data_IF_092226358426
#
_entry.id   IF_092226358426
#
_cell.length_a   1.000
_cell.length_b   1.000
_cell.length_c   1.000
_cell.angle_alpha   90.00
_cell.angle_beta   90.00
_cell.angle_gamma   90.00
#
_symmetry.space_group_name_H-M   'P 1'
#
loop_
_entity.id
_entity.type
_entity.pdbx_description
1 polymer ?
#
# COMPACT_ATOMS: atom_id res chain seq x y z
N UNK A 1 -13.60 13.28 -7.64
CA UNK A 1 -13.61 12.81 -8.80
C UNK A 1 -12.30 12.07 -8.89
N UNK A 2 -11.70 11.14 -7.95
CA UNK A 2 -10.45 10.37 -8.38
C UNK A 2 -10.56 9.16 -9.04
N UNK A 3 -10.34 9.36 -10.22
CA UNK A 3 -10.81 8.25 -11.07
C UNK A 3 -8.99 8.39 -12.24
N UNK A 4 -8.13 7.11 -12.16
CA UNK A 4 -7.52 7.32 -12.90
C UNK A 4 -7.32 7.11 -14.49
N UNK A 5 -7.40 7.51 -15.38
CA UNK A 5 -7.50 7.12 -16.78
C UNK A 5 -5.73 7.51 -17.24
N UNK A 6 -5.22 6.60 -17.74
CA UNK A 6 -4.05 5.98 -18.13
C UNK A 6 -3.98 6.77 -19.83
N UNK A 7 -5.02 7.80 -20.28
CA UNK A 7 -4.35 8.52 -21.76
C UNK A 7 -3.47 9.48 -20.91
N UNK A 8 -2.18 9.57 -21.69
CA UNK A 8 -1.32 10.42 -21.81
C UNK A 8 -1.31 11.13 -20.81
N UNK A 9 -1.61 11.58 -19.88
CA UNK A 9 -1.34 12.87 -18.82
C UNK A 9 -0.98 12.10 -17.29
N UNK A 10 0.63 11.86 -17.10
CA UNK A 10 1.06 11.83 -15.93
C UNK A 10 0.29 12.61 -15.07
N UNK A 11 0.15 12.32 -13.59
CA UNK A 11 -0.09 13.16 -12.64
C UNK A 11 1.28 12.68 -11.49
N UNK A 12 2.26 12.73 -11.87
CA UNK A 12 3.55 12.50 -10.98
C UNK A 12 3.11 14.35 -10.04
N UNK A 13 3.23 14.16 -8.79
CA UNK A 13 3.63 14.90 -7.70
C UNK A 13 4.88 15.00 -7.84
N UNK A 14 5.23 16.54 -7.97
CA UNK A 14 6.92 16.97 -7.79
C UNK A 14 6.94 18.02 -6.61
N UNK A 15 7.79 17.88 -5.46
CA UNK A 15 7.55 18.67 -4.51
C UNK A 15 9.20 19.37 -4.49
N UNK A 16 9.64 20.01 -5.08
CA UNK A 16 10.47 21.35 -5.57
C UNK A 16 11.56 20.89 -6.36
N UNK A 17 10.76 20.00 -7.89
CA UNK A 17 11.10 19.37 -8.68
C UNK A 17 11.86 18.51 -8.60
N UNK A 18 11.45 17.66 -7.54
CA UNK A 18 11.87 16.17 -7.23
C UNK A 18 10.44 15.58 -7.03
N UNK A 19 10.87 14.14 -7.93
CA UNK A 19 9.08 13.51 -8.06
C UNK A 19 9.05 13.51 -6.01
N UNK A 20 8.31 13.28 -5.25
CA UNK A 20 7.95 12.92 -4.32
C UNK A 20 8.59 11.44 -4.26
N UNK A 21 10.01 11.91 -3.92
CA UNK A 21 10.74 9.87 -3.37
C UNK A 21 10.57 9.88 -1.92
N UNK A 22 9.63 8.75 -2.44
CA UNK A 22 9.49 7.79 -0.88
C UNK A 22 10.86 6.83 -1.21
N UNK A 23 11.79 7.96 -0.83
CA UNK A 23 12.99 7.31 -0.94
C UNK A 23 13.42 6.48 0.04
N UNK A 24 12.92 6.35 1.18
CA UNK A 24 13.21 5.10 1.63
C UNK A 24 12.82 3.77 1.34
N UNK A 25 11.64 3.49 0.93
CA UNK A 25 11.17 2.34 0.49
C UNK A 25 11.28 2.24 -1.21
N UNK A 26 11.18 2.87 -1.79
CA UNK A 26 11.84 2.95 -3.53
C UNK A 26 13.02 2.84 -3.67
N UNK A 27 13.98 3.52 -2.67
CA UNK A 27 15.55 3.41 -2.77
C UNK A 27 15.96 2.18 -2.02
N UNK A 28 15.15 1.37 -0.37
CA UNK A 28 15.67 0.43 -0.21
C UNK A 28 15.46 -0.66 -0.86
N UNK A 29 14.59 -0.60 -1.97
CA UNK A 29 14.45 -1.56 -2.70
C UNK A 29 15.50 -0.91 -4.23
N UNK A 30 15.41 -0.24 -4.50
CA UNK A 30 16.12 0.26 -5.86
C UNK A 30 17.68 -0.01 -5.58
N UNK A 31 18.13 0.25 -3.83
CA UNK A 31 19.53 0.12 -3.54
C UNK A 31 19.97 -1.48 -4.23
N UNK A 32 18.83 -2.57 -3.68
CA UNK A 32 19.26 -3.59 -4.36
C UNK A 32 19.00 -4.14 -5.81
N UNK A 33 18.78 -3.27 -6.29
CA UNK A 33 18.13 -3.89 -8.56
C UNK A 33 18.88 -4.02 -9.04
N UNK A 34 20.70 -3.88 -8.63
CA UNK A 34 21.74 -3.75 -9.78
C UNK A 34 22.23 -5.23 -10.23
N UNK A 35 21.68 -6.41 -9.65
CA UNK A 35 22.13 -7.61 -9.93
C UNK A 35 21.22 -9.11 -9.65
N UNK A 36 19.83 -8.69 -8.59
CA UNK A 36 19.09 -9.31 -8.52
C UNK A 36 17.78 -9.67 -9.03
N UNK A 37 17.38 -10.84 -9.64
CA UNK A 37 16.28 -10.95 -10.20
C UNK A 37 14.97 -10.34 -9.81
N UNK A 38 14.57 -10.47 -8.02
CA UNK A 38 13.52 -9.37 -7.93
C UNK A 38 13.92 -9.50 -6.06
N UNK A 39 12.92 -8.88 -5.38
CA UNK A 39 13.12 -8.40 -4.02
C UNK A 39 13.87 -9.30 -3.29
N UNK A 40 13.57 -10.61 -3.35
CA UNK A 40 13.83 -11.60 -2.29
C UNK A 40 14.58 -13.23 -3.00
N UNK A 41 14.69 -12.71 -4.41
CA UNK A 41 15.57 -13.71 -5.48
C UNK A 41 16.88 -13.00 -5.50
N UNK A 42 18.24 -13.80 -5.38
CA UNK A 42 19.56 -12.89 -5.82
C UNK A 42 19.62 -13.32 -7.04
N UNK A 43 19.60 -14.86 -7.31
CA UNK A 43 19.66 -15.08 -8.19
C UNK A 43 19.19 -16.74 -8.39
N UNK A 44 18.58 -17.08 -9.42
CA UNK A 44 17.33 -18.21 -10.13
C UNK A 44 18.43 -19.38 -9.71
N UNK A 45 19.22 -19.90 -9.54
CA UNK A 45 20.06 -21.24 -9.08
C UNK A 45 21.43 -20.81 -9.00
N UNK A 46 21.69 -21.83 -8.10
CA UNK A 46 23.27 -21.87 -8.03
C UNK A 46 23.79 -22.28 -6.49
N UNK A 47 22.52 -22.26 -5.58
CA UNK A 47 22.60 -22.54 -4.17
C UNK A 47 21.91 -23.75 -3.21
N UNK A 48 22.45 -24.15 -2.64
CA UNK A 48 21.84 -25.35 -1.95
C UNK A 48 19.66 -25.32 -1.54
N UNK A 49 19.67 -26.96 -2.23
CA UNK A 49 18.25 -26.80 -1.96
C UNK A 49 17.93 -27.16 -0.36
N UNK A 50 17.18 -25.84 0.34
CA UNK A 50 17.04 -26.41 1.57
C UNK A 50 15.82 -27.76 2.21
N UNK A 51 15.37 -28.38 0.36
CA UNK A 51 14.54 -29.52 0.64
C UNK A 51 14.85 -30.50 0.34
N UNK A 52 16.63 -30.39 -0.05
CA UNK A 52 17.43 -31.97 -0.75
C UNK A 52 18.47 -30.95 -0.47
N UNK A 53 19.38 -31.95 0.15
CA UNK A 53 21.03 -30.66 0.45
C UNK A 53 21.64 -31.56 -0.48
N UNK A 54 21.47 -32.50 -1.58
CA UNK A 54 22.02 -32.52 -2.29
C UNK A 54 22.14 -31.93 -3.91
N UNK A 55 20.79 -31.35 -3.98
CA UNK A 55 20.19 -30.52 -5.14
C UNK A 55 21.16 -28.75 -5.34
N UNK A 56 21.64 -28.29 -5.84
CA UNK A 56 22.00 -27.01 -6.40
C UNK A 56 21.41 -26.46 -7.28
N UNK A 57 20.53 -26.63 -8.16
CA UNK A 57 19.74 -25.93 -8.88
C UNK A 57 18.77 -25.19 -8.09
N UNK A 58 18.63 -24.57 -6.88
CA UNK A 58 17.44 -23.80 -6.01
C UNK A 58 18.13 -22.20 -6.25
N UNK A 59 17.23 -21.55 -5.73
CA UNK A 59 17.67 -20.26 -5.80
C UNK A 59 18.66 -19.60 -4.59
N UNK A 60 19.23 -18.70 -4.97
CA UNK A 60 20.36 -17.83 -3.61
C UNK A 60 19.16 -16.84 -3.40
N UNK A 61 18.88 -16.72 -1.84
CA UNK A 61 17.93 -15.51 -1.45
C UNK A 61 18.86 -14.57 -1.12
N UNK A 62 17.96 -13.44 -0.96
CA UNK A 62 18.71 -12.14 -0.24
C UNK A 62 19.14 -12.72 1.37
N UNK A 63 19.84 -12.78 1.85
CA UNK A 63 20.34 -13.10 3.15
C UNK A 63 19.61 -12.27 4.18
N UNK A 64 18.83 -11.10 3.79
CA UNK A 64 17.95 -10.16 4.92
C UNK A 64 16.86 -10.88 4.78
N UNK A 65 16.57 -11.85 5.35
CA UNK A 65 15.12 -12.10 4.98
C UNK A 65 14.16 -12.88 3.73
N UNK A 66 15.26 -13.05 3.11
CA UNK A 66 14.73 -13.96 2.09
C UNK A 66 14.86 -15.24 2.09
N UNK A 67 13.80 -16.79 1.84
CA UNK A 67 13.64 -17.69 2.24
C UNK A 67 13.49 -18.20 0.47
N UNK A 68 13.88 -19.55 0.49
CA UNK A 68 13.46 -20.32 -0.68
C UNK A 68 12.47 -21.10 -0.08
N UNK A 69 11.42 -21.14 -1.74
CA UNK A 69 10.25 -21.72 -1.94
C UNK A 69 9.73 -23.00 -1.56
N UNK A 70 10.71 -23.86 -1.74
CA UNK A 70 10.60 -25.20 -1.50
C UNK A 70 10.54 -26.09 -3.06
N UNK A 71 10.09 -27.25 -2.82
CA UNK A 71 10.44 -27.65 -4.59
C UNK A 71 9.72 -27.43 -5.43
N UNK A 72 8.24 -26.84 -5.12
CA UNK A 72 7.05 -26.28 -6.05
C UNK A 72 7.96 -24.95 -6.88
N UNK A 73 8.57 -23.99 -6.26
CA UNK A 73 9.39 -23.39 -7.08
C UNK A 73 10.72 -23.35 -6.72
N UNK A 74 11.69 -24.16 -6.89
CA UNK A 74 12.94 -24.14 -6.68
C UNK A 74 14.00 -22.94 -7.21
N UNK A 75 13.64 -22.17 -8.25
CA UNK A 75 14.28 -21.21 -8.52
C UNK A 75 13.34 -19.99 -8.48
N UNK A 76 13.25 -19.63 -6.94
CA UNK A 76 12.37 -18.61 -6.58
C UNK A 76 12.88 -18.49 -4.65
N UNK A 77 12.77 -17.24 -4.77
CA UNK A 77 13.00 -17.17 -3.04
C UNK A 77 11.06 -16.09 -2.72
N UNK A 78 10.74 -15.66 -1.42
CA UNK A 78 10.17 -14.93 -0.86
C UNK A 78 10.72 -14.42 0.20
N UNK A 79 9.64 -13.41 0.80
CA UNK A 79 10.25 -13.37 2.57
C UNK A 79 9.98 -14.95 3.34
N UNK A 80 10.94 -14.90 4.36
CA UNK A 80 10.72 -15.40 5.38
C UNK A 80 9.40 -15.09 5.98
N UNK A 81 8.61 -16.37 6.35
CA UNK A 81 7.28 -16.19 6.82
C UNK A 81 6.05 -16.32 5.68
N UNK A 82 6.87 -16.36 4.27
CA UNK A 82 5.64 -15.90 3.16
C UNK A 82 6.06 -16.88 2.64
N UNK A 83 7.15 -17.68 2.60
CA UNK A 83 7.73 -18.76 1.34
C UNK A 83 6.72 -20.17 1.44
N UNK A 84 5.28 -20.00 1.86
CA UNK A 84 4.87 -21.23 0.83
C UNK A 84 3.69 -20.42 0.20
N UNK A 85 3.55 -19.09 0.51
CA UNK A 85 2.94 -18.74 -0.81
C UNK A 85 4.00 -18.13 -2.16
N UNK A 86 4.55 -18.83 -2.51
CA UNK A 86 5.39 -18.24 -4.10
C UNK A 86 4.78 -18.52 -5.01
N UNK A 87 4.08 -19.71 -5.00
CA UNK A 87 3.43 -20.01 -6.28
C UNK A 87 1.71 -19.49 -6.57
N UNK A 88 1.06 -19.30 -5.17
CA UNK A 88 -0.29 -18.90 -4.78
C UNK A 88 -0.18 -18.18 -4.05
N UNK A 89 0.11 -16.63 -3.96
CA UNK A 89 -0.26 -15.43 -2.38
C UNK A 89 -1.83 -15.28 -2.95
N UNK A 90 -2.94 -15.88 -2.26
CA UNK A 90 -4.37 -15.26 -2.47
C UNK A 90 -5.08 -15.78 -1.07
N UNK A 91 -6.02 -15.04 -0.49
CA UNK A 91 -6.24 -15.43 0.64
C UNK A 91 -5.66 -15.38 1.58
N UNK A 92 -5.24 -14.00 1.96
CA UNK A 92 -3.73 -14.73 2.85
C UNK A 92 -3.54 -13.44 4.06
N UNK A 93 -3.05 -13.72 4.92
CA UNK A 93 -3.07 -12.70 6.42
C UNK A 93 -1.56 -12.14 6.43
N UNK A 94 -1.31 -11.32 6.68
CA UNK A 94 0.36 -10.83 6.97
C UNK A 94 0.39 -9.82 7.88
N UNK A 95 0.91 -10.52 8.92
CA UNK A 95 1.31 -9.84 10.37
C UNK A 95 2.61 -9.11 10.31
N UNK A 96 2.50 -8.17 11.16
CA UNK A 96 3.38 -7.45 10.99
C UNK A 96 4.78 -7.98 11.99
N UNK A 97 3.83 -8.90 13.22
CA UNK A 97 4.99 -9.52 14.13
C UNK A 97 5.48 -11.02 13.84
N UNK A 98 4.84 -11.57 13.00
CA UNK A 98 5.23 -12.51 12.66
C UNK A 98 6.30 -12.39 11.09
N UNK A 99 5.89 -10.97 10.43
CA UNK A 99 6.79 -11.04 9.33
C UNK A 99 8.43 -10.46 9.68
N UNK A 100 8.25 -9.73 11.10
CA UNK A 100 9.42 -9.02 11.68
C UNK A 100 10.24 -10.65 12.21
N UNK A 101 9.31 -11.30 13.08
CA UNK A 101 10.01 -12.57 13.73
C UNK A 101 10.82 -13.62 12.96
N UNK A 102 9.85 -13.55 11.42
CA UNK A 102 10.55 -14.67 10.65
C UNK A 102 11.48 -13.86 9.32
N UNK A 103 11.72 -13.02 9.02
CA UNK A 103 12.28 -12.23 8.32
C UNK A 103 13.12 -10.63 8.37
N UNK A 104 13.43 -10.61 9.87
CA UNK A 104 13.69 -9.30 10.50
C UNK A 104 13.40 -7.96 9.38
N UNK A 105 12.00 -8.06 8.83
CA UNK A 105 11.64 -6.95 7.96
C UNK A 105 10.33 -6.90 8.38
N UNK A 106 10.09 -5.15 8.13
CA UNK A 106 8.29 -5.27 8.24
C UNK A 106 7.65 -4.23 7.17
N UNK A 107 8.45 -4.85 6.00
CA UNK A 107 8.07 -4.30 4.65
C UNK A 107 8.34 -6.09 3.88
N UNK A 108 7.42 -5.75 2.51
CA UNK A 108 7.28 -6.75 1.81
C UNK A 108 6.84 -6.60 0.38
N UNK A 109 6.59 -7.66 -0.19
CA UNK A 109 5.83 -7.44 -1.76
C UNK A 109 4.51 -8.70 -1.75
N UNK A 110 3.73 -7.91 -2.65
CA UNK A 110 3.13 -9.06 -2.97
C UNK A 110 2.53 -9.27 -4.25
N UNK A 111 2.66 -10.22 -4.86
CA UNK A 111 2.46 -10.92 -5.88
C UNK A 111 1.57 -11.86 -6.04
N UNK A 112 0.33 -11.55 -6.96
CA UNK A 112 -0.76 -12.51 -7.21
C UNK A 112 -0.62 -13.49 -7.80
N UNK A 113 -1.49 -14.83 -7.75
CA UNK A 113 -1.37 -15.53 -8.66
C UNK A 113 -2.21 -14.99 -10.35
N UNK A 114 -1.47 -15.57 -11.01
CA UNK A 114 -2.75 -15.49 -12.33
C UNK A 114 -3.60 -15.56 -12.61
N UNK A 115 -4.38 -14.78 -12.26
CA UNK A 115 -6.26 -15.38 -12.67
C UNK A 115 -6.61 -15.48 -13.37
N UNK A 116 -7.71 -16.44 -13.70
CA UNK A 116 -8.72 -15.77 -14.81
C UNK A 116 -9.92 -16.03 -14.37
N UNK A 117 -10.59 -14.71 -15.00
CA UNK A 117 -11.46 -13.92 -14.68
C UNK A 117 -12.78 -14.89 -14.85
N UNK A 118 -14.02 -15.07 -14.26
CA UNK A 118 -14.26 -14.26 -13.08
C UNK A 118 -13.84 -14.73 -11.41
N UNK A 119 -12.90 -13.72 -11.56
CA UNK A 119 -12.00 -14.26 -9.85
C UNK A 119 -11.56 -13.04 -8.91
N UNK A 120 -10.98 -13.62 -7.63
CA UNK A 120 -11.09 -12.82 -6.99
C UNK A 120 -9.81 -13.48 -4.95
N UNK A 121 -9.11 -12.58 -5.54
CA UNK A 121 -8.36 -12.88 -4.19
C UNK A 121 -8.18 -11.71 -2.98
N UNK A 122 -7.92 -11.86 -1.71
CA UNK A 122 -7.87 -11.03 -0.62
C UNK A 122 -6.46 -10.71 0.44
N UNK A 123 -5.99 -10.06 0.59
CA UNK A 123 -4.68 -9.91 1.31
C UNK A 123 -5.02 -8.78 2.61
N UNK A 124 -5.64 -9.87 4.03
CA UNK A 124 -5.33 -9.49 5.29
C UNK A 124 -3.96 -8.48 5.95
N UNK A 125 -3.71 -7.50 6.32
CA UNK A 125 -2.79 -6.63 6.72
C UNK A 125 -2.63 -5.93 8.43
N UNK A 126 -2.06 -6.63 8.65
CA UNK A 126 -2.20 -6.64 10.53
C UNK A 126 -0.95 -5.69 10.67
N UNK A 127 -0.97 -4.59 10.57
CA UNK A 127 0.46 -3.79 10.99
C UNK A 127 0.26 -4.00 12.65
N UNK A 128 -0.60 -4.90 13.68
CA UNK A 128 -0.30 -4.31 15.00
C UNK A 128 -0.74 -2.56 15.29
N UNK A 129 -0.26 -2.33 16.77
CA UNK A 129 -0.58 -1.33 17.09
C UNK A 129 0.26 -0.58 16.79
N UNK A 130 0.35 1.23 16.88
CA UNK A 130 0.67 2.11 16.52
C UNK A 130 1.61 2.03 14.61
N UNK A 131 0.71 1.37 14.04
CA UNK A 131 1.18 0.93 13.21
C UNK A 131 0.51 1.58 11.59
N UNK A 132 0.69 1.84 10.69
CA UNK A 132 0.51 2.17 9.49
C UNK A 132 0.60 1.23 8.41
N UNK A 133 -0.43 0.83 7.42
CA UNK A 133 0.25 0.22 6.30
C UNK A 133 0.21 1.13 5.18
N UNK A 134 1.51 0.94 4.71
CA UNK A 134 1.94 1.88 3.25
C UNK A 134 1.42 0.62 2.27
N UNK A 135 1.50 0.47 1.10
CA UNK A 135 0.55 0.06 0.05
C UNK A 135 1.71 0.40 -1.60
N UNK A 136 2.10 0.40 -2.05
CA UNK A 136 2.59 0.76 -3.54
C UNK A 136 2.33 -0.41 -4.27
N UNK A 137 1.16 0.22 -5.13
CA UNK A 137 1.09 -0.39 -6.23
C UNK A 137 2.08 -0.51 -7.43
N UNK A 138 2.75 -1.32 -8.35
CA UNK A 138 3.79 -0.95 -9.29
C UNK A 138 3.25 -1.67 -10.32
N UNK A 139 2.70 -2.37 -10.81
CA UNK A 139 1.93 -3.43 -11.75
C UNK A 139 0.36 -3.59 -11.30
N UNK A 140 -0.53 -3.76 -12.11
CA UNK A 140 -1.95 -3.89 -12.57
C UNK A 140 -2.32 -4.59 -13.80
N UNK A 141 -2.85 -5.74 -13.76
CA UNK A 141 -3.08 -6.11 -15.50
C UNK A 141 -4.44 -6.70 -15.27
N UNK A 142 -5.05 -6.60 -15.96
CA UNK A 142 -6.55 -6.88 -16.32
C UNK A 142 -7.51 -6.90 -15.27
N UNK A 143 -7.21 -5.55 -14.78
CA UNK A 143 -8.59 -6.00 -13.80
C UNK A 143 -9.53 -4.80 -13.25
N UNK A 144 -10.60 -4.80 -14.73
CA UNK A 144 -11.58 -3.85 -14.91
C UNK A 144 -11.10 -3.07 -15.80
N UNK A 145 -12.44 -1.84 -16.16
CA UNK A 145 -11.65 -1.12 -16.35
C UNK A 145 -12.24 0.73 -15.56
N UNK A 146 -11.75 1.79 -16.39
CA UNK A 146 -12.73 2.62 -16.03
C UNK A 146 -13.82 3.45 -16.71
N UNK A 147 -15.43 3.46 -16.40
CA UNK A 147 -16.27 4.04 -17.02
C UNK A 147 -16.59 5.63 -17.32
N UNK A 148 -15.86 6.59 -16.11
CA UNK A 148 -15.75 7.92 -15.74
C UNK A 148 -16.38 7.99 -14.58
N UNK A 149 -16.84 7.14 -13.53
CA UNK A 149 -17.23 7.41 -12.65
C UNK A 149 -17.02 6.51 -11.53
N UNK A 150 -16.61 5.08 -12.21
CA UNK A 150 -16.36 4.09 -11.10
C UNK A 150 -15.27 3.21 -11.33
N UNK A 151 -14.67 2.01 -11.20
CA UNK A 151 -14.25 0.92 -11.76
C UNK A 151 -15.11 -0.12 -12.06
N UNK A 152 -15.30 -0.74 -13.06
CA UNK A 152 -16.25 -1.62 -13.48
C UNK A 152 -15.45 -2.75 -13.96
N UNK A 153 -16.46 -4.07 -13.42
CA UNK A 153 -15.64 -5.26 -14.29
C UNK A 153 -14.45 -5.20 -13.20
N UNK A 154 -14.10 -4.92 -13.13
CA UNK A 154 -12.98 -5.52 -11.65
C UNK A 154 -12.17 -4.40 -10.91
N UNK A 155 -11.30 -4.68 -9.81
CA UNK A 155 -10.65 -3.73 -9.22
C UNK A 155 -9.63 -4.42 -8.27
N UNK A 156 -8.90 -3.12 -7.81
CA UNK A 156 -7.98 -3.46 -6.65
C UNK A 156 -8.00 -2.08 -5.58
N UNK A 157 -8.74 -2.98 -4.21
CA UNK A 157 -9.46 -1.95 -3.46
C UNK A 157 -8.19 -2.43 -2.20
N UNK A 158 -7.89 -1.04 -1.63
CA UNK A 158 -7.44 -1.28 0.13
C UNK A 158 -8.69 -0.68 1.06
N UNK A 159 -9.15 -1.73 1.67
CA UNK A 159 -10.04 -1.73 2.60
C UNK A 159 -9.70 -1.04 4.07
N UNK A 160 -10.22 -0.59 4.86
CA UNK A 160 -10.16 -0.01 6.47
C UNK A 160 -11.18 -0.65 7.36
N UNK A 161 -10.63 -1.59 8.29
CA UNK A 161 -11.41 -2.48 8.94
C UNK A 161 -12.44 -1.60 9.77
N UNK A 162 -12.79 -0.84 9.90
CA UNK A 162 -13.85 0.24 11.16
C UNK A 162 -14.45 1.65 10.30
N UNK A 163 -14.86 1.42 9.08
CA UNK A 163 -15.47 3.12 8.72
C UNK A 163 -16.46 2.04 7.79
N UNK A 164 -17.87 2.15 8.75
CA UNK A 164 -19.22 1.57 8.70
C UNK A 164 -19.34 1.49 7.19
N UNK A 165 -18.85 1.82 6.09
CA UNK A 165 -18.93 1.56 4.77
C UNK A 165 -18.40 0.70 4.13
N UNK A 166 -16.97 0.58 4.61
CA UNK A 166 -15.87 -0.50 3.81
C UNK A 166 -15.72 0.03 2.43
N UNK A 167 -15.23 1.25 2.75
CA UNK A 167 -15.37 1.97 0.73
C UNK A 167 -13.48 2.92 1.02
N UNK A 168 -12.79 1.95 0.45
CA UNK A 168 -11.20 2.03 0.14
C UNK A 168 -11.32 2.78 -0.78
N UNK A 169 -9.54 3.47 -0.80
CA UNK A 169 -9.33 3.74 -2.53
C UNK A 169 -9.16 3.04 -3.20
N UNK A 170 -9.44 2.96 -4.53
CA UNK A 170 -9.66 1.94 -5.54
C UNK A 170 -9.33 1.93 -7.18
N UNK A 171 -8.41 1.68 -7.57
CA UNK A 171 -7.64 1.43 -8.92
C UNK A 171 -8.40 0.35 -10.15
N UNK A 172 -8.52 0.54 -11.36
CA UNK A 172 -8.47 -0.57 -12.30
C UNK A 172 -7.95 0.03 -13.74
N UNK A 173 -7.65 -0.90 -14.41
CA UNK A 173 -7.37 -0.38 -15.38
C UNK A 173 -6.28 -2.43 -16.19
N UNK A 174 -6.34 -1.86 -17.31
CA UNK A 174 -6.25 -3.08 -18.73
C UNK A 174 -4.90 -3.68 -18.24
N UNK A 175 -3.34 -3.24 -18.66
CA UNK A 175 -2.30 -3.78 -18.20
C UNK A 175 -1.23 -2.41 -18.38
N UNK A 176 -1.06 -1.69 -17.04
CA UNK A 176 -0.03 -0.84 -16.61
C UNK A 176 1.11 -1.17 -15.89
N UNK A 177 2.08 -0.73 -16.17
CA UNK A 177 2.79 -0.46 -15.24
C UNK A 177 3.02 0.45 -14.88
N UNK A 178 2.48 0.89 -13.47
CA UNK A 178 1.88 2.23 -12.87
C UNK A 178 3.61 2.86 -12.66
N UNK A 179 3.47 4.39 -13.34
CA UNK A 179 4.69 4.88 -13.27
C UNK A 179 3.90 6.45 -13.29
N UNK A 180 4.46 7.03 -11.90
CA UNK A 180 5.00 6.86 -10.54
C UNK A 180 3.99 5.55 -10.12
N UNK A 181 4.88 4.65 -9.30
CA UNK A 181 3.94 3.55 -8.26
C UNK A 181 2.07 4.08 -7.80
N UNK A 182 1.15 3.52 -7.58
CA UNK A 182 0.17 3.74 -6.97
C UNK A 182 0.08 3.68 -5.44
N UNK A 183 0.36 5.26 -4.96
CA UNK A 183 0.51 4.98 -3.14
C UNK A 183 -1.13 5.11 -2.39
N UNK A 184 -1.19 3.48 -1.69
CA UNK A 184 -2.45 3.64 -0.74
C UNK A 184 -1.87 3.32 1.13
N UNK A 185 -2.87 3.69 2.01
CA UNK A 185 -2.72 3.60 2.95
C UNK A 185 -3.81 3.55 3.70
N UNK A 186 -3.52 2.89 4.76
CA UNK A 186 -4.68 2.07 5.95
C UNK A 186 -4.25 2.76 7.63
N UNK A 187 -5.07 3.62 8.53
CA UNK A 187 -4.35 3.78 9.17
C UNK A 187 -4.62 3.02 10.59
N UNK A 188 -5.48 1.74 10.31
CA UNK A 188 -6.52 1.05 11.97
C UNK A 188 -5.65 -0.03 11.61
N UNK A 189 -6.00 -0.67 12.99
CA UNK A 189 -5.46 -1.92 13.27
C UNK A 189 -5.22 -3.31 12.32
N UNK A 190 -6.01 -3.31 11.18
CA UNK A 190 -6.26 -4.22 10.13
C UNK A 190 -6.98 -3.41 8.85
N UNK A 191 -6.02 -3.82 7.73
CA UNK A 191 -6.47 -3.54 6.42
C UNK A 191 -6.52 -4.70 4.99
N UNK A 192 -7.72 -4.62 4.17
CA UNK A 192 -7.92 -5.65 3.64
C UNK A 192 -7.50 -4.87 2.28
N UNK A 193 -6.14 -5.67 1.42
CA UNK A 193 -6.36 -5.57 0.12
C UNK A 193 -7.16 -6.55 -0.62
N UNK A 194 -8.03 -6.19 -1.54
CA UNK A 194 -9.12 -6.59 -2.32
C UNK A 194 -9.04 -7.23 -3.79
N UNK A 195 -8.27 -8.12 -4.42
CA UNK A 195 -8.58 -7.91 -6.06
C UNK A 195 -9.52 -8.91 -6.51
N UNK A 196 -10.19 -8.14 -6.96
CA UNK A 196 -11.63 -8.52 -7.91
C UNK A 196 -11.68 -8.93 -9.12
N UNK A 197 -12.01 -9.86 -9.88
CA UNK A 197 -11.99 -9.32 -11.15
C UNK A 197 -13.22 -10.28 -11.91
N UNK A 198 -14.32 -9.64 -12.56
CA UNK A 198 -15.87 -9.36 -12.85
C UNK A 198 -16.03 -9.82 -14.17
N UNK A 199 -15.17 -9.37 -14.96
CA UNK A 199 -15.13 -10.07 -16.16
C UNK A 199 -14.30 -11.54 -16.91
N UNK A 200 -14.47 -11.79 -17.96
CA UNK A 200 -13.77 -13.21 -18.51
C UNK A 200 -12.71 -12.72 -19.10
N UNK A 201 -10.89 -13.03 -18.45
CA UNK A 201 -9.65 -12.37 -18.27
C UNK A 201 -8.85 -13.60 -18.52
N UNK A 202 -8.22 -14.14 -19.50
CA UNK A 202 -7.27 -15.08 -19.53
C UNK A 202 -5.96 -15.12 -18.65
N UNK A 203 -6.00 -13.85 -17.76
CA UNK A 203 -4.69 -13.28 -16.82
C UNK A 203 -4.75 -11.86 -16.47
N UNK A 204 -5.07 -12.01 -15.03
CA UNK A 204 -5.23 -10.86 -14.18
C UNK A 204 -4.18 -11.04 -12.98
N UNK A 205 -3.70 -10.17 -12.87
CA UNK A 205 -2.63 -10.06 -11.81
C UNK A 205 -2.21 -8.66 -11.20
N UNK A 206 -1.36 -8.70 -10.06
CA UNK A 206 -0.93 -7.50 -9.17
C UNK A 206 0.19 -7.58 -9.03
N UNK A 207 1.07 -6.46 -8.68
CA UNK A 207 2.28 -6.60 -7.87
C UNK A 207 2.43 -5.19 -7.24
N UNK A 208 2.51 -5.45 -5.71
CA UNK A 208 2.60 -4.49 -4.84
C UNK A 208 3.80 -4.11 -3.64
N UNK A 209 3.84 -3.78 -3.12
CA UNK A 209 4.69 -3.58 -2.26
C UNK A 209 3.92 -2.96 -0.86
N UNK A 210 4.93 -3.54 0.24
CA UNK A 210 3.86 -2.98 1.19
C UNK A 210 5.11 -2.44 2.52
N UNK A 211 4.37 -1.77 3.76
CA UNK A 211 5.26 -1.70 4.72
C UNK A 211 4.10 -1.25 5.71
N UNK A 212 5.15 -1.73 7.20
CA UNK A 212 4.45 -1.89 8.60
C UNK A 212 4.65 -0.87 9.10
N UNK A 213 4.66 0.58 8.74
CA UNK A 213 5.29 1.77 9.68
C UNK A 213 5.13 2.13 10.61
N UNK A 214 5.89 2.62 11.68
CA UNK A 214 5.98 3.10 12.71
C UNK A 214 5.30 4.70 12.78
N UNK A 215 3.51 4.62 13.67
CA UNK A 215 2.80 5.98 13.97
C UNK A 215 3.92 7.03 14.74
N UNK A 216 4.63 6.47 15.44
CA UNK A 216 5.20 6.99 16.56
C UNK A 216 6.66 7.45 16.42
N UNK A 217 7.29 6.81 15.14
CA UNK A 217 8.28 7.74 14.91
C UNK A 217 8.82 8.82 14.27
N UNK A 218 9.11 9.97 14.70
CA UNK A 218 8.91 11.61 14.29
C UNK A 218 10.36 11.33 12.96
N UNK A 219 10.84 10.40 12.45
CA UNK A 219 11.69 10.45 11.23
C UNK A 219 11.31 9.78 10.34
N UNK A 220 10.36 9.62 10.05
CA UNK A 220 9.20 8.99 8.86
C UNK A 220 9.10 10.77 7.66
N UNK A 221 9.57 10.41 6.88
CA UNK A 221 9.03 11.44 5.64
C UNK A 221 7.48 11.30 5.33
N UNK A 222 6.77 10.51 6.69
CA UNK A 222 5.19 10.91 6.66
C UNK A 222 4.16 11.62 7.08
N UNK A 223 3.41 12.28 6.13
CA UNK A 223 2.33 13.52 6.57
C UNK A 223 1.66 12.79 7.97
N UNK A 224 2.08 13.00 9.31
CA UNK A 224 0.75 12.45 9.89
C UNK A 224 0.00 14.00 10.24
N UNK A 225 -1.22 13.83 10.18
CA UNK A 225 -2.40 15.17 11.39
C UNK A 225 -1.87 15.14 12.34
N UNK A 226 -1.97 16.54 13.05
CA UNK A 226 -1.05 16.73 14.28
C UNK A 226 -2.29 17.55 14.81
N UNK A 227 -2.53 16.87 16.22
CA UNK A 227 -3.57 17.99 17.18
C UNK A 227 -4.62 17.90 16.69
N UNK A 228 -5.39 16.99 15.99
CA UNK A 228 -6.43 16.45 15.68
C UNK A 228 -6.70 14.57 16.36
N UNK A 229 -8.18 14.89 16.79
CA UNK A 229 -8.59 13.25 17.14
C UNK A 229 -9.47 12.92 15.89
N UNK A 230 -9.61 11.52 15.19
CA UNK A 230 -10.49 11.02 14.98
C UNK A 230 -11.95 11.05 15.55
N UNK A 231 -12.84 11.10 14.85
CA UNK A 231 -14.31 10.89 15.23
C UNK A 231 -14.76 9.37 15.46
N UNK A 232 -15.10 8.63 16.69
CA UNK A 232 -15.25 6.92 16.59
C UNK A 232 -16.44 7.08 15.98
N UNK A 233 -16.63 5.91 15.01
CA UNK A 233 -18.20 5.56 14.45
C UNK A 233 -18.20 5.91 13.44
N UNK A 234 -16.85 7.01 12.50
CA UNK A 234 -17.20 8.17 11.27
C UNK A 234 -16.00 6.58 11.00
N UNK A 235 -16.42 7.46 9.15
CA UNK A 235 -15.37 6.81 8.22
C UNK A 235 -13.91 7.80 8.07
N UNK A 236 -14.11 8.99 7.95
CA UNK A 236 -12.96 9.75 8.12
C UNK A 236 -13.20 11.44 8.88
N UNK A 237 -14.07 11.22 9.67
CA UNK A 237 -14.05 12.52 10.87
C UNK A 237 -13.24 12.83 11.48
N UNK A 238 -12.70 14.31 12.04
CA UNK A 238 -12.03 14.77 12.50
C UNK A 238 -12.36 15.72 13.43
N UNK A 239 -12.05 15.60 14.81
CA UNK A 239 -12.05 16.97 15.60
C UNK A 239 -10.66 17.84 15.89
N UNK A 240 -10.57 18.91 15.75
CA UNK A 240 -9.01 19.80 16.21
C UNK A 240 -9.90 20.86 17.11
N UNK A 241 -9.48 20.56 17.99
CA UNK A 241 -9.26 21.57 19.35
C UNK A 241 -7.70 22.50 19.58
N UNK A 242 -8.27 24.05 19.66
CA UNK A 242 -7.35 24.79 20.25
C UNK A 242 -6.40 24.59 21.09
N UNK A 243 -6.34 24.27 21.91
CA UNK A 243 -5.56 23.69 23.26
C UNK A 243 -4.63 22.98 22.66
N UNK A 244 -5.15 21.65 21.81
CA UNK A 244 -4.12 21.23 21.16
C UNK A 244 -3.38 20.84 20.23
N UNK A 245 -3.39 22.93 19.74
CA UNK A 245 -3.30 23.04 18.41
C UNK A 245 -1.73 24.07 19.07
N UNK A 246 -2.19 25.16 20.14
CA UNK A 246 -1.49 26.19 20.50
C UNK A 246 0.09 26.19 20.80
N UNK A 247 0.66 25.20 20.44
CA UNK A 247 2.24 25.08 20.52
C UNK A 247 2.83 24.81 19.65
N UNK A 248 2.59 24.16 18.30
CA UNK A 248 3.06 23.71 17.03
C UNK A 248 2.14 24.19 16.03
N UNK A 249 1.01 24.87 15.74
CA UNK A 249 0.11 24.71 14.75
C UNK A 249 -0.83 23.06 14.58
N UNK A 250 -1.90 22.97 14.35
CA UNK A 250 -2.21 21.32 13.66
C UNK A 250 -2.24 21.84 12.49
N UNK A 251 -1.93 19.69 12.39
CA UNK A 251 -1.69 19.92 10.48
C UNK A 251 -3.20 18.76 10.42
N UNK A 252 -3.45 19.00 9.06
CA UNK A 252 -4.90 17.97 8.50
C UNK A 252 -4.49 17.43 7.21
N UNK A 253 -4.99 16.56 6.83
CA UNK A 253 -5.11 16.26 5.36
C UNK A 253 -6.43 15.36 5.26
N UNK A 254 -6.49 15.06 3.91
CA UNK A 254 -7.38 13.88 3.37
C UNK A 254 -6.97 12.34 4.22
N UNK A 255 -8.16 11.75 4.15
CA UNK A 255 -7.75 9.90 4.40
C UNK A 255 -6.77 9.79 3.53
N UNK A 256 -5.71 8.86 4.12
CA UNK A 256 -4.88 8.31 3.04
C UNK A 256 -3.74 9.33 2.62
N UNK A 257 -3.32 10.94 2.56
CA UNK A 257 -2.15 11.33 2.30
C UNK A 257 -1.31 10.75 2.50
N UNK A 258 -0.51 11.16 1.80
CA UNK A 258 0.03 11.85 0.36
C UNK A 258 -0.78 10.42 -0.85
N UNK A 259 -0.79 9.90 -0.43
CA UNK A 259 -1.50 8.70 -1.37
C UNK A 259 -2.67 9.21 -1.54
N UNK A 260 -3.60 7.78 -2.72
CA UNK A 260 -5.08 7.93 -2.94
C UNK A 260 -5.85 7.94 -1.86
N UNK A 261 -7.08 8.90 -1.90
CA UNK A 261 -8.13 9.08 -1.15
C UNK A 261 -8.75 7.93 -1.96
N UNK A 262 -10.35 7.34 -1.20
CA UNK A 262 -11.03 6.37 -1.38
C UNK A 262 -12.12 7.86 -2.28
N UNK A 263 -13.26 6.85 -2.78
CA UNK A 263 -13.83 7.82 -3.79
C UNK A 263 -15.82 7.23 -2.76
N UNK A 264 -16.24 8.18 -3.39
CA UNK A 264 -17.31 8.89 -2.70
C UNK A 264 -17.44 8.87 -1.04
N UNK A 265 -16.26 9.50 -0.84
CA UNK A 265 -15.92 9.61 0.51
C UNK A 265 -16.81 11.25 1.08
N UNK A 266 -17.08 11.06 2.39
CA UNK A 266 -17.97 12.40 2.96
C UNK A 266 -17.12 12.60 4.13
N UNK A 267 -15.96 13.52 4.45
CA UNK A 267 -15.31 13.58 5.62
C UNK A 267 -15.44 15.33 6.54
N UNK A 268 -15.90 14.89 7.33
CA UNK A 268 -16.32 16.52 8.05
C UNK A 268 -14.50 16.54 9.07
N UNK A 269 -14.23 17.89 8.99
CA UNK A 269 -13.31 18.37 9.64
C UNK A 269 -13.66 19.84 10.74
N UNK A 270 -13.96 19.18 11.85
CA UNK A 270 -14.79 20.17 12.81
C UNK A 270 -13.64 21.11 13.66
N UNK A 271 -13.46 22.51 13.39
CA UNK A 271 -12.25 22.92 14.25
C UNK A 271 -12.96 23.52 15.30
N UNK A 272 -12.72 23.87 16.53
CA UNK A 272 -13.14 24.25 17.80
C UNK A 272 -12.25 25.07 18.09
N UNK A 273 -12.71 26.17 19.19
CA UNK A 273 -12.00 26.88 20.02
C UNK A 273 -12.74 27.03 21.11
N UNK A 274 -11.63 27.38 22.07
CA UNK A 274 -12.24 27.34 23.38
C UNK A 274 -12.80 28.83 23.66
N UNK A 275 -12.03 29.95 23.09
CA UNK A 275 -12.59 31.43 23.40
C UNK A 275 -13.24 32.02 22.22
N UNK A 276 -14.22 33.19 21.61
CA UNK A 276 -14.94 33.68 20.74
C UNK A 276 -13.24 34.59 20.61
N UNK A 277 -12.38 35.00 21.05
CA UNK A 277 -11.48 35.96 20.97
C UNK A 277 -10.48 35.04 19.94
N UNK A 278 -10.46 33.65 19.84
CA UNK A 278 -9.63 32.85 18.77
C UNK A 278 -9.83 33.10 17.64
N UNK A 279 -9.03 33.64 16.77
CA UNK A 279 -9.33 33.34 15.06
C UNK A 279 -8.24 31.91 14.85
N UNK A 280 -9.19 31.40 13.85
CA UNK A 280 -8.44 30.51 13.20
C UNK A 280 -7.65 30.42 11.62
N UNK A 281 -6.95 30.43 11.40
CA UNK A 281 -5.97 30.81 9.98
C UNK A 281 -5.59 29.34 9.69
N UNK A 282 -6.63 28.72 8.10
CA UNK A 282 -6.12 27.96 7.43
C UNK A 282 -4.94 28.00 6.62
N UNK A 283 -3.84 27.43 6.42
CA UNK A 283 -2.88 27.01 5.23
C UNK A 283 -3.08 26.36 4.74
N UNK A 284 -3.04 26.04 2.99
CA UNK A 284 -2.82 24.56 2.42
C UNK A 284 -1.70 25.09 1.89
N UNK A 285 -0.74 23.59 1.85
CA UNK A 285 0.10 23.27 1.77
C UNK A 285 0.15 22.57 0.54
N UNK A 286 -0.66 21.63 -0.23
CA UNK A 286 -0.73 20.94 -1.14
C UNK A 286 -2.42 21.08 -1.40
N UNK A 287 -2.54 20.65 -2.36
CA UNK A 287 -3.98 20.59 -2.89
C UNK A 287 -3.90 19.97 -4.15
N UNK A 288 -4.65 19.12 -4.12
CA UNK A 288 -4.64 18.25 -5.23
C UNK A 288 -6.09 17.68 -5.68
N UNK A 289 -6.52 18.13 -6.19
CA UNK A 289 -8.39 18.22 -6.23
C UNK A 289 -8.47 17.48 -7.88
N UNK A 290 -9.09 16.03 -8.32
CA UNK A 290 -9.52 15.84 -9.71
C UNK A 290 -10.46 16.86 -10.23
N UNK A 291 -10.18 16.99 -11.92
CA UNK A 291 -10.88 18.03 -12.53
C UNK A 291 -12.34 17.30 -12.45
N UNK A 292 -13.59 18.70 -12.92
CA UNK A 292 -14.45 18.58 -13.02
C UNK A 292 -14.97 18.33 -14.40
#
# INVERSE_FOLDING_TARGET
MNWFHSEGKKWIRYVNDEPITFNDMAARFASYYYYQVDLWTQESQGCRCNHDSVRTDCACCVPQGGCQCGALAPNRCAQCGLEQHCTNMCNITIKADILLARSNMTFGQIKSPALSGPNSCWYTLDPGRDKRVELQVYRLINAGRFNGSNCVSGYLELIDSFGGQGIGPRICGPDERLTPPVVMFADRESAMLNFRIEETTSRSQFLAYFSFTSLTNAHGLMFKPKGGRRIEHTACDWLYQDFSCKKNSCTLASPGFPGIYGTNLYCKYYITTSSANTKVRIQFQTLSLPLK
#
